data_IF_506999118132
#
_entry.id   IF_506999118132
#
_cell.length_a   1.000
_cell.length_b   1.000
_cell.length_c   1.000
_cell.angle_alpha   90.00
_cell.angle_beta   90.00
_cell.angle_gamma   90.00
#
_symmetry.space_group_name_H-M   'P 1'
#
loop_
_entity.id
_entity.type
_entity.pdbx_description
1 polymer ?
#
# COMPACT_ATOMS: atom_id res chain seq x y z
N UNK A 1 35.28 -1.76 3.30
CA UNK A 1 34.05 -0.95 2.52
C UNK A 1 32.86 -2.68 2.31
N UNK A 2 31.89 -2.11 3.04
CA UNK A 2 30.40 -3.05 3.19
C UNK A 2 29.88 -3.12 1.61
N UNK A 3 30.75 -5.01 0.87
CA UNK A 3 29.41 -4.69 -0.29
C UNK A 3 28.32 -4.62 -0.04
N UNK A 4 27.06 -4.03 -0.44
CA UNK A 4 25.43 -4.50 -0.06
C UNK A 4 25.38 -5.04 -1.30
N UNK A 5 25.95 -5.40 -2.33
CA UNK A 5 25.67 -6.35 -3.54
C UNK A 5 25.98 -7.16 -3.63
N UNK A 6 24.93 -8.88 -3.14
CA UNK A 6 24.59 -10.30 -3.34
C UNK A 6 24.87 -10.49 -4.03
N UNK A 7 25.98 -10.61 -4.95
CA UNK A 7 26.29 -11.80 -6.22
C UNK A 7 25.46 -12.69 -6.57
N UNK A 8 25.11 -13.82 -4.86
CA UNK A 8 24.86 -14.73 -5.18
C UNK A 8 23.28 -14.96 -5.15
N UNK A 9 22.54 -13.67 -4.76
CA UNK A 9 21.46 -13.71 -4.63
C UNK A 9 20.23 -12.96 -6.42
N UNK A 10 19.09 -13.40 -5.84
CA UNK A 10 18.65 -13.11 -7.08
C UNK A 10 18.27 -11.29 -7.37
N UNK A 11 18.41 -10.88 -8.67
CA UNK A 11 19.00 -10.05 -8.95
C UNK A 11 18.01 -8.86 -8.50
N UNK A 12 16.68 -9.18 -8.87
CA UNK A 12 15.34 -8.80 -8.18
C UNK A 12 15.48 -7.77 -6.63
N UNK A 13 15.65 -9.32 -5.82
CA UNK A 13 15.64 -9.01 -4.21
C UNK A 13 16.43 -8.32 -3.70
N UNK A 14 18.16 -8.88 -4.03
CA UNK A 14 19.08 -7.42 -4.29
C UNK A 14 18.94 -6.35 -4.75
N UNK A 15 18.75 -6.24 -5.40
CA UNK A 15 18.33 -4.56 -5.85
C UNK A 15 17.22 -4.04 -5.32
N UNK A 16 15.98 -4.83 -4.72
CA UNK A 16 15.24 -3.85 -3.62
C UNK A 16 15.63 -3.78 -2.17
N UNK A 17 16.30 -4.86 -1.85
CA UNK A 17 17.16 -4.61 -0.53
C UNK A 17 18.22 -2.94 -0.77
N UNK A 18 18.79 -3.29 -1.45
CA UNK A 18 20.04 -2.27 -1.87
C UNK A 18 19.05 -0.83 -1.44
N UNK A 19 17.61 -0.36 -2.78
CA UNK A 19 17.14 0.76 -2.92
C UNK A 19 16.33 0.94 -1.72
N UNK A 20 15.80 -0.02 -0.96
CA UNK A 20 15.36 0.14 0.31
C UNK A 20 16.09 0.73 1.33
N UNK A 21 17.38 0.57 1.25
CA UNK A 21 18.49 0.89 2.13
C UNK A 21 18.74 2.26 2.01
N UNK A 22 18.67 3.11 1.09
CA UNK A 22 19.09 4.51 0.57
C UNK A 22 18.31 5.51 0.18
N UNK A 23 16.75 4.73 -0.13
CA UNK A 23 15.39 5.50 -0.35
C UNK A 23 14.15 5.04 0.32
N UNK A 24 13.86 6.41 1.24
CA UNK A 24 12.51 6.28 1.55
C UNK A 24 11.13 5.87 1.01
N UNK A 25 10.58 5.01 1.17
CA UNK A 25 9.36 4.88 0.58
C UNK A 25 8.72 6.22 0.12
N UNK A 26 8.35 7.18 0.83
CA UNK A 26 7.74 8.27 0.70
C UNK A 26 8.07 9.27 -0.46
N UNK A 27 9.69 8.63 -0.80
CA UNK A 27 10.46 9.36 -2.37
C UNK A 27 10.11 8.39 -3.09
N UNK A 28 10.19 7.15 -3.09
CA UNK A 28 10.04 6.25 -3.78
C UNK A 28 8.96 5.93 -4.73
N UNK A 29 7.86 6.49 -4.18
CA UNK A 29 6.62 6.26 -4.60
C UNK A 29 6.04 7.60 -6.02
N UNK A 30 7.27 8.80 -5.22
CA UNK A 30 7.14 9.73 -6.25
C UNK A 30 7.98 9.57 -7.75
N UNK A 31 8.79 8.39 -7.80
CA UNK A 31 9.32 8.08 -9.23
C UNK A 31 9.01 7.59 -10.26
N UNK A 32 9.18 6.73 -11.29
CA UNK A 32 9.09 6.00 -11.70
C UNK A 32 10.84 5.35 -12.80
N UNK A 33 10.72 4.39 -13.22
CA UNK A 33 12.16 3.82 -12.88
C UNK A 33 13.01 4.85 -14.60
N UNK A 34 12.29 4.54 -15.74
CA UNK A 34 12.44 4.75 -16.85
C UNK A 34 11.70 6.03 -17.97
N UNK A 35 10.24 5.39 -17.80
CA UNK A 35 9.55 6.09 -18.92
C UNK A 35 8.64 7.02 -17.56
N UNK A 36 8.30 8.23 -18.49
CA UNK A 36 7.27 9.27 -17.67
C UNK A 36 6.20 8.33 -17.25
N UNK A 37 5.58 8.77 -16.44
CA UNK A 37 4.23 8.49 -15.73
C UNK A 37 3.87 9.92 -15.19
N UNK A 38 2.25 9.61 -15.45
CA UNK A 38 1.80 10.89 -15.04
C UNK A 38 1.83 11.18 -13.20
N UNK A 39 2.29 12.58 -13.05
CA UNK A 39 2.35 12.73 -11.53
C UNK A 39 3.83 12.25 -10.44
N UNK A 40 4.68 11.64 -11.77
CA UNK A 40 6.09 10.96 -11.10
C UNK A 40 6.92 11.65 -12.06
N UNK A 41 8.19 11.74 -11.49
CA UNK A 41 9.24 11.74 -11.51
C UNK A 41 10.29 10.65 -12.64
N UNK A 42 11.02 11.27 -13.49
CA UNK A 42 12.09 10.08 -13.90
C UNK A 42 13.30 10.25 -13.34
N UNK A 43 13.54 8.64 -12.77
CA UNK A 43 14.44 8.39 -11.78
C UNK A 43 16.01 8.19 -12.51
N UNK A 44 15.74 7.65 -13.56
CA UNK A 44 17.15 7.52 -15.11
C UNK A 44 18.13 8.21 -14.42
N UNK A 45 17.53 9.27 -14.69
CA UNK A 45 18.22 10.99 -14.93
C UNK A 45 19.14 11.31 -14.15
N UNK A 46 18.63 10.49 -12.65
CA UNK A 46 19.61 11.59 -11.45
C UNK A 46 20.74 10.59 -11.10
N UNK A 47 21.47 11.13 -10.36
CA UNK A 47 23.30 10.45 -9.90
C UNK A 47 22.78 9.38 -8.71
N UNK A 48 21.84 9.86 -8.46
CA UNK A 48 21.18 8.38 -7.67
C UNK A 48 21.20 6.88 -8.63
N UNK A 49 20.66 6.78 -9.30
CA UNK A 49 20.00 5.90 -10.39
C UNK A 49 21.52 5.88 -11.16
N UNK A 50 22.27 6.53 -11.88
CA UNK A 50 23.34 6.46 -12.24
C UNK A 50 24.56 5.57 -11.50
N UNK A 51 25.06 5.79 -9.93
CA UNK A 51 25.53 5.29 -8.90
C UNK A 51 24.92 4.10 -8.54
N UNK A 52 24.22 3.51 -8.56
CA UNK A 52 23.21 1.88 -8.30
C UNK A 52 23.88 1.20 -9.74
N UNK A 53 23.24 1.86 -11.06
CA UNK A 53 23.65 0.98 -12.06
C UNK A 53 24.81 0.55 -11.98
N UNK A 54 25.87 1.58 -11.90
CA UNK A 54 27.03 1.77 -12.23
C UNK A 54 27.70 0.09 -11.64
N UNK A 55 27.52 1.06 -10.25
CA UNK A 55 27.80 -0.35 -9.66
C UNK A 55 27.59 -2.02 -9.23
N UNK A 56 26.04 -1.80 -9.34
CA UNK A 56 25.28 -3.20 -9.62
C UNK A 56 25.56 -4.36 -11.00
N UNK A 57 25.77 -3.23 -12.20
CA UNK A 57 26.39 -4.03 -13.46
C UNK A 57 27.75 -4.42 -12.86
N UNK A 58 28.68 -3.03 -12.48
CA UNK A 58 30.17 -3.88 -12.00
C UNK A 58 30.17 -5.30 -11.36
N UNK A 59 29.84 -5.22 -10.44
CA UNK A 59 29.41 -6.40 -9.41
C UNK A 59 29.24 -7.33 -10.04
N UNK A 60 27.61 -7.31 -11.08
CA UNK A 60 27.55 -8.76 -11.72
C UNK A 60 28.42 -8.95 -13.09
N UNK A 61 29.04 -7.87 -13.85
CA UNK A 61 29.21 -8.11 -14.85
C UNK A 61 28.53 -8.59 -16.27
N UNK A 62 28.71 -9.24 -17.06
CA UNK A 62 27.96 -9.71 -18.01
C UNK A 62 26.53 -10.32 -17.80
N UNK A 63 26.43 -10.51 -16.41
CA UNK A 63 25.16 -11.27 -16.27
C UNK A 63 24.13 -10.43 -16.28
N UNK A 64 24.04 -8.90 -16.24
CA UNK A 64 22.73 -8.04 -16.41
C UNK A 64 23.41 -6.77 -17.33
N UNK A 65 22.29 -6.42 -17.91
CA UNK A 65 22.56 -5.06 -18.93
C UNK A 65 21.61 -4.07 -18.39
N UNK A 66 22.26 -3.06 -18.83
CA UNK A 66 21.64 -1.76 -18.30
C UNK A 66 20.02 -1.75 -18.59
N UNK A 67 19.53 -2.34 -19.73
CA UNK A 67 17.94 -2.52 -20.06
C UNK A 67 17.57 -3.37 -18.99
N UNK A 68 17.99 -4.51 -18.63
CA UNK A 68 17.14 -5.40 -17.48
C UNK A 68 17.71 -4.78 -16.15
N UNK A 69 18.69 -4.09 -15.87
CA UNK A 69 18.56 -3.40 -15.01
C UNK A 69 17.33 -2.53 -14.57
N UNK A 70 17.20 -1.38 -15.94
CA UNK A 70 16.09 -0.57 -15.87
C UNK A 70 14.89 -1.55 -15.47
N UNK A 71 14.14 -2.37 -16.33
CA UNK A 71 13.02 -3.26 -15.75
C UNK A 71 12.84 -3.65 -14.45
N UNK A 72 14.40 -4.13 -14.07
CA UNK A 72 14.65 -4.71 -12.40
C UNK A 72 14.19 -3.30 -11.37
N UNK A 73 14.58 -2.40 -11.74
CA UNK A 73 14.35 -1.09 -10.71
C UNK A 73 12.80 -0.58 -11.04
N UNK A 74 12.45 -0.89 -12.26
CA UNK A 74 10.74 -0.52 -12.34
C UNK A 74 9.76 -1.19 -11.71
N UNK A 75 10.09 -2.23 -11.30
CA UNK A 75 9.30 -3.71 -10.36
C UNK A 75 9.79 -3.21 -8.96
N UNK A 76 10.79 -2.42 -8.90
CA UNK A 76 11.21 -2.05 -7.31
C UNK A 76 10.15 -1.15 -7.40
N UNK A 77 10.50 -0.04 -8.18
CA UNK A 77 9.18 1.27 -7.33
C UNK A 77 8.36 0.98 -7.31
N UNK A 78 7.88 -0.23 -8.52
CA UNK A 78 6.38 0.23 -8.44
C UNK A 78 5.67 -1.13 -7.05
N UNK A 79 6.69 -1.27 -6.70
CA UNK A 79 6.08 -2.07 -4.91
C UNK A 79 6.34 -1.62 -3.72
N UNK A 80 6.99 -0.30 -3.78
CA UNK A 80 7.08 0.78 -3.15
C UNK A 80 5.75 1.46 -2.39
N UNK A 81 4.73 1.02 -2.90
CA UNK A 81 3.63 1.33 -2.13
C UNK A 81 3.71 0.59 -1.07
N UNK A 82 4.03 -0.59 -1.01
CA UNK A 82 3.99 -1.64 -0.32
C UNK A 82 4.57 -2.18 1.03
N UNK A 83 6.07 -1.11 0.66
CA UNK A 83 7.14 -0.90 1.70
C UNK A 83 6.55 -1.04 3.20
N UNK A 84 7.54 -1.32 4.13
CA UNK A 84 7.38 -0.80 5.36
C UNK A 84 6.17 -1.46 5.50
N UNK A 85 5.34 -2.28 5.13
CA UNK A 85 3.88 -2.64 6.17
C UNK A 85 3.25 -2.47 5.41
N UNK A 86 2.84 -1.32 4.80
CA UNK A 86 1.83 -0.79 4.14
C UNK A 86 0.96 -1.64 3.28
N UNK A 87 1.66 -3.21 2.82
CA UNK A 87 0.81 -3.65 1.93
C UNK A 87 -0.67 -4.31 3.25
N UNK A 88 -0.51 -4.39 4.49
CA UNK A 88 -1.03 -5.20 5.62
C UNK A 88 -2.21 -4.12 5.37
N UNK A 89 -1.95 -2.36 5.28
CA UNK A 89 -2.88 -1.54 5.75
C UNK A 89 -3.62 -1.68 5.10
N UNK A 90 -3.53 -1.83 3.45
CA UNK A 90 -4.28 -1.63 2.78
C UNK A 90 -5.29 -2.85 2.63
N UNK A 91 -5.06 -3.78 3.04
CA UNK A 91 -5.94 -4.58 3.10
C UNK A 91 -6.49 -4.59 4.41
N UNK A 92 -5.95 -4.52 5.90
CA UNK A 92 -6.92 -4.21 6.65
C UNK A 92 -8.50 -3.24 6.77
N UNK A 93 -8.26 -2.33 6.03
CA UNK A 93 -8.76 -1.28 5.29
C UNK A 93 -10.33 -1.66 5.20
N UNK A 94 -10.25 -3.27 4.33
CA UNK A 94 -11.28 -3.40 3.23
C UNK A 94 -12.03 -4.47 4.48
N UNK A 95 -11.72 -4.98 5.65
CA UNK A 95 -12.69 -5.91 6.45
C UNK A 95 -13.61 -5.40 7.33
N UNK A 96 -13.45 -3.52 7.36
CA UNK A 96 -13.82 -3.48 8.34
C UNK A 96 -15.49 -2.65 8.40
N UNK A 97 -15.91 -2.62 7.06
CA UNK A 97 -16.88 -1.81 6.43
C UNK A 97 -18.31 -2.34 6.25
N UNK A 98 -18.42 -3.80 6.98
CA UNK A 98 -19.50 -4.81 6.73
C UNK A 98 -19.73 -5.29 8.19
N UNK A 99 -19.80 -4.66 9.31
CA UNK A 99 -20.58 -4.95 10.47
C UNK A 99 -21.19 -3.53 11.03
N UNK A 100 -21.89 -3.31 10.03
CA UNK A 100 -23.05 -2.26 10.90
C UNK A 100 -24.84 -2.18 9.81
N UNK A 101 -25.18 -3.29 9.67
CA UNK A 101 -26.70 -3.60 9.28
C UNK A 101 -27.03 -4.97 10.24
N UNK A 102 -28.20 -4.77 10.70
CA UNK A 102 -29.19 -5.81 11.38
C UNK A 102 -29.19 -5.63 12.99
N UNK A 103 -29.15 -4.76 13.44
CA UNK A 103 -30.09 -4.77 15.00
C UNK A 103 -31.15 -3.73 15.11
N UNK A 104 -32.73 -3.67 14.44
CA UNK A 104 -33.78 -3.22 14.85
C UNK A 104 -35.03 -4.12 13.71
N UNK A 105 -34.91 -5.47 14.76
CA UNK A 105 -36.05 -5.94 14.34
C UNK A 105 -37.30 -6.12 16.11
N UNK A 106 -37.75 -4.78 15.92
CA UNK A 106 -38.92 -4.65 17.00
C UNK A 106 -40.14 -5.48 16.49
N UNK A 107 -40.79 -6.47 16.76
CA UNK A 107 -41.60 -7.22 16.10
C UNK A 107 -42.38 -6.19 17.25
N UNK A 108 -43.71 -5.64 16.62
CA UNK A 108 -44.95 -5.19 16.92
C UNK A 108 -45.74 -6.89 17.06
N UNK A 109 -46.16 -6.58 18.74
CA UNK A 109 -46.90 -7.75 19.10
C UNK A 109 -48.18 -6.81 20.00
N UNK A 110 -49.54 -7.04 19.18
CA UNK A 110 -50.98 -6.44 19.64
C UNK A 110 -50.93 -7.13 21.30
N UNK A 111 -51.45 -6.27 21.75
CA UNK A 111 -52.34 -6.53 23.22
C UNK A 111 -53.32 -5.38 23.13
N UNK A 112 -54.62 -5.65 22.27
CA UNK A 112 -55.80 -4.51 22.61
C UNK A 112 -56.55 -4.87 24.08
N UNK A 113 -57.13 -4.27 24.36
CA UNK A 113 -58.29 -3.73 25.16
C UNK A 113 -58.38 -3.51 26.38
N UNK A 114 -58.68 -2.26 27.19
CA UNK A 114 -59.31 -1.87 28.41
C UNK A 114 -58.44 -1.12 29.13
N UNK A 115 -59.05 0.17 29.21
CA UNK A 115 -59.75 0.46 30.44
C UNK A 115 -60.35 2.28 30.41
N UNK A 116 -61.82 1.87 29.83
CA UNK A 116 -62.35 3.74 29.84
C UNK A 116 -62.13 4.66 30.95
N UNK A 117 -61.77 5.44 31.43
CA UNK A 117 -61.92 6.79 32.66
C UNK A 117 -62.65 7.63 31.49
N UNK A 118 -63.76 9.09 31.75
CA UNK A 118 -64.12 9.06 33.14
C UNK A 118 -65.51 9.53 32.34
N UNK A 119 -66.47 9.20 33.66
CA UNK A 119 -67.67 10.21 33.08
C UNK A 119 -67.37 11.02 34.13
N UNK A 120 -68.61 12.72 33.07
CA UNK A 120 -68.63 13.63 34.28
C UNK A 120 -69.68 13.16 35.26
N UNK A 121 -69.91 14.39 35.81
CA UNK A 121 -70.62 14.70 37.35
C UNK A 121 -70.62 13.99 38.57
N UNK A 122 -70.04 15.30 39.29
CA UNK A 122 -71.13 15.99 40.80
C UNK A 122 -70.63 17.29 41.55
N UNK A 123 -71.18 18.05 41.03
CA UNK A 123 -71.64 18.82 42.35
C UNK A 123 -70.78 19.49 43.09
N UNK A 124 -70.54 20.82 43.35
CA UNK A 124 -71.28 21.34 44.30
C UNK A 124 -71.54 23.25 43.95
#
# INVERSE_FOLDING_TARGET
IRCYINVKQDFSKNLSEITRLFMARVVAIKFTAVKKVKDKEILKDTNFYKLIEGQFLSAHKESINSKQFGQLMGKVLNNAKDWDGFRFIRQGTKRNNNQEKDENEVTENEEDSKESEENSDESQ
#
